data_IF_618272315084
#
_entry.id   IF_618272315084
#
_cell.length_a   1.000
_cell.length_b   1.000
_cell.length_c   1.000
_cell.angle_alpha   90.00
_cell.angle_beta   90.00
_cell.angle_gamma   90.00
#
_symmetry.space_group_name_H-M   'P 1'
#
loop_
_entity.id
_entity.type
_entity.pdbx_description
1 polymer ?
#
# COMPACT_ATOMS: atom_id res chain seq x y z
N UNK A 1 11.13 -19.07 -6.54
CA UNK A 1 10.06 -17.27 -6.30
C UNK A 1 10.34 -16.86 -6.85
N UNK A 2 9.86 -16.00 -7.94
CA UNK A 2 10.28 -14.74 -8.97
C UNK A 2 10.72 -13.57 -7.55
N UNK A 3 11.61 -12.92 -8.17
CA UNK A 3 12.40 -12.07 -7.43
C UNK A 3 11.78 -11.84 -6.36
N UNK A 4 12.20 -10.98 -5.21
CA UNK A 4 11.21 -11.03 -3.92
C UNK A 4 11.97 -9.30 -3.41
N UNK A 5 12.91 -9.42 -4.27
CA UNK A 5 13.93 -7.74 -3.99
C UNK A 5 12.89 -6.72 -4.33
N UNK A 6 11.45 -6.29 -5.08
CA UNK A 6 10.77 -5.26 -5.35
C UNK A 6 9.80 -5.77 -5.99
N UNK A 7 8.62 -5.24 -5.33
CA UNK A 7 7.15 -5.14 -6.31
C UNK A 7 6.57 -3.62 -6.17
N UNK A 8 5.94 -3.47 -7.72
CA UNK A 8 4.74 -2.00 -7.96
C UNK A 8 3.52 -2.91 -7.14
N UNK A 9 2.66 -2.08 -6.34
CA UNK A 9 1.23 -2.39 -6.01
C UNK A 9 0.27 -1.65 -5.89
N UNK A 10 -0.86 -1.94 -6.67
CA UNK A 10 -2.11 -1.29 -6.63
C UNK A 10 -2.66 -1.24 -5.72
N UNK A 11 -3.82 -0.36 -5.89
CA UNK A 11 -4.74 0.36 -4.83
C UNK A 11 -5.63 -1.40 -4.76
N UNK A 12 -6.15 -2.34 -4.94
CA UNK A 12 -7.06 -2.73 -5.20
C UNK A 12 -6.55 -4.02 -4.20
N UNK A 13 -5.32 -4.44 -4.39
CA UNK A 13 -4.57 -5.38 -3.34
C UNK A 13 -4.26 -4.89 -2.24
N UNK A 14 -3.99 -3.49 -2.38
CA UNK A 14 -3.32 -2.74 -0.42
C UNK A 14 -4.88 -3.27 0.13
N UNK A 15 -5.87 -2.91 -0.20
CA UNK A 15 -7.18 -2.86 0.21
C UNK A 15 -7.50 -4.03 0.56
N UNK A 16 -7.17 -5.20 -0.31
CA UNK A 16 -8.05 -6.49 0.09
C UNK A 16 -6.92 -7.06 1.11
N UNK A 17 -5.85 -6.70 0.91
CA UNK A 17 -4.72 -7.19 2.22
C UNK A 17 -5.56 -6.96 3.72
N UNK A 18 -5.78 -5.39 3.76
CA UNK A 18 -6.10 -4.61 5.05
C UNK A 18 -7.35 -5.15 5.56
N UNK A 19 -8.12 -5.55 4.03
CA UNK A 19 -9.51 -6.41 4.75
C UNK A 19 -9.37 -7.89 5.29
N UNK A 20 -8.21 -8.78 4.62
CA UNK A 20 -8.15 -9.43 5.15
C UNK A 20 -7.29 -10.07 6.19
N UNK A 21 -6.47 -9.13 6.85
CA UNK A 21 -5.19 -9.06 7.74
C UNK A 21 -4.69 -8.21 8.75
N UNK A 22 -6.25 -7.20 8.44
CA UNK A 22 -6.01 -5.58 9.33
C UNK A 22 -4.63 -5.03 9.51
N UNK A 23 -3.79 -5.00 8.28
CA UNK A 23 -2.65 -4.85 8.57
C UNK A 23 -2.17 -5.04 7.19
N UNK A 24 -0.79 -4.36 6.91
CA UNK A 24 0.04 -4.23 5.43
C UNK A 24 1.07 -5.24 5.86
N UNK A 25 1.66 -5.63 6.49
CA UNK A 25 2.63 -6.15 7.49
C UNK A 25 3.36 -7.36 6.40
N UNK A 26 2.35 -8.27 5.96
CA UNK A 26 3.11 -9.68 4.84
C UNK A 26 3.41 -8.89 3.71
N UNK A 27 3.16 -7.44 3.64
CA UNK A 27 4.29 -7.49 2.00
C UNK A 27 5.42 -6.92 2.56
N UNK A 28 5.64 -6.22 3.91
CA UNK A 28 7.22 -6.24 4.26
C UNK A 28 7.78 -7.62 4.83
N UNK A 29 7.03 -8.97 4.88
CA UNK A 29 7.88 -10.22 4.60
C UNK A 29 8.30 -11.03 3.78
N UNK A 30 7.42 -10.36 2.42
CA UNK A 30 7.39 -10.56 1.26
C UNK A 30 8.73 -9.95 0.30
N UNK A 31 8.75 -8.91 0.94
CA UNK A 31 9.39 -8.09 -0.06
C UNK A 31 10.20 -7.49 0.52
N UNK A 32 11.56 -6.48 0.00
CA UNK A 32 12.38 -5.86 0.16
C UNK A 32 11.95 -4.57 0.31
N UNK A 33 11.53 -4.10 -1.30
CA UNK A 33 10.80 -2.99 -1.66
C UNK A 33 9.51 -3.27 -2.09
N UNK A 34 8.60 -2.43 -1.85
CA UNK A 34 6.89 -2.28 -1.80
C UNK A 34 7.09 -0.79 -2.15
N UNK A 35 6.78 -0.14 -3.61
CA UNK A 35 6.50 0.54 -4.73
C UNK A 35 5.09 1.03 -4.58
N UNK A 36 4.41 2.50 -3.79
CA UNK A 36 3.45 2.53 -4.27
C UNK A 36 3.55 3.98 -5.24
N UNK A 37 2.79 3.66 -6.45
CA UNK A 37 2.65 4.91 -7.38
C UNK A 37 1.76 6.12 -6.69
N UNK A 38 1.84 7.10 -7.15
CA UNK A 38 0.94 8.65 -6.79
C UNK A 38 -0.43 8.36 -7.09
N UNK A 39 -1.16 7.76 -8.02
CA UNK A 39 -1.95 7.49 -8.34
C UNK A 39 -2.82 6.88 -7.12
N UNK A 40 -1.58 5.57 -6.78
CA UNK A 40 -2.62 4.85 -6.03
C UNK A 40 -2.83 5.19 -4.50
N UNK A 41 -1.72 6.13 -4.32
CA UNK A 41 -1.56 7.20 -3.03
C UNK A 41 -2.88 8.01 -3.24
N UNK A 42 -3.37 8.79 -4.11
CA UNK A 42 -4.34 9.58 -4.38
C UNK A 42 -5.33 8.63 -4.38
N UNK A 43 -5.82 7.86 -4.97
CA UNK A 43 -6.94 6.65 -4.55
C UNK A 43 -7.33 6.70 -3.51
N UNK A 44 -6.23 6.05 -2.89
CA UNK A 44 -6.14 5.51 -1.74
C UNK A 44 -6.68 6.45 -0.04
N UNK A 45 -6.09 7.81 -0.44
CA UNK A 45 -6.21 8.79 0.47
C UNK A 45 -7.60 9.41 0.01
N UNK A 46 -8.15 8.93 -1.41
CA UNK A 46 -9.71 10.04 -1.65
C UNK A 46 -10.34 8.81 -0.49
N UNK A 47 -9.85 8.06 -0.26
CA UNK A 47 -11.00 6.85 0.91
C UNK A 47 -12.15 6.31 0.83
N UNK A 48 -12.52 6.97 -0.97
CA UNK A 48 -14.15 6.57 -1.05
C UNK A 48 -15.29 6.77 0.36
N UNK A 49 -16.20 6.30 0.52
CA UNK A 49 -17.42 6.93 1.21
C UNK A 49 -16.82 6.81 2.67
N UNK A 50 -16.29 5.35 3.27
CA UNK A 50 -16.06 5.17 4.38
C UNK A 50 -14.80 5.19 4.70
N UNK A 51 -14.02 5.85 4.16
CA UNK A 51 -12.32 5.94 4.04
C UNK A 51 -11.36 4.35 4.68
N UNK A 52 -12.09 3.66 4.12
CA UNK A 52 -11.17 2.16 4.32
C UNK A 52 -9.78 2.29 4.22
N UNK A 53 -9.10 1.35 4.53
CA UNK A 53 -7.85 1.16 4.67
C UNK A 53 -6.70 2.01 4.71
N UNK A 54 -7.62 3.49 4.58
CA UNK A 54 -6.81 4.77 5.20
C UNK A 54 -5.68 4.80 5.93
N UNK A 55 -6.00 4.22 7.43
CA UNK A 55 -5.50 4.47 8.38
C UNK A 55 -3.76 3.37 8.54
N UNK A 56 -4.80 2.44 7.75
CA UNK A 56 -3.60 0.95 7.51
C UNK A 56 -2.19 1.56 6.79
N UNK A 57 -3.03 2.39 5.67
CA UNK A 57 -2.16 2.67 4.66
C UNK A 57 -1.05 3.67 4.91
N UNK A 58 -1.60 4.64 6.07
CA UNK A 58 -0.92 5.59 6.42
C UNK A 58 0.33 5.36 7.38
N UNK A 59 -0.18 4.32 8.88
CA UNK A 59 0.23 3.80 9.86
C UNK A 59 1.18 2.65 8.69
N UNK A 60 1.50 2.32 7.75
CA UNK A 60 3.05 1.44 6.92
C UNK A 60 3.74 2.46 6.38
N UNK A 61 4.34 3.06 7.56
CA UNK A 61 5.37 4.04 6.62
C UNK A 61 6.69 3.31 6.12
N UNK A 62 6.98 1.96 6.24
CA UNK A 62 7.92 1.47 5.54
C UNK A 62 7.50 1.08 4.13
N UNK A 63 6.39 1.79 3.62
CA UNK A 63 5.67 1.57 2.25
C UNK A 63 6.31 2.61 1.11
N UNK A 64 7.38 2.33 0.16
CA UNK A 64 7.68 3.76 -0.42
C UNK A 64 6.98 4.15 -1.37
N UNK A 65 6.12 5.25 -0.78
CA UNK A 65 4.72 6.32 -1.46
C UNK A 65 6.13 7.18 -2.24
N UNK A 66 5.27 7.20 -3.44
CA UNK A 66 6.03 8.13 -4.37
C UNK A 66 5.94 9.63 -3.81
N UNK A 67 6.42 10.14 -3.66
CA UNK A 67 6.27 11.78 -3.83
C UNK A 67 5.05 12.43 -4.45
N UNK A 68 4.00 13.71 -3.37
CA UNK A 68 3.35 14.14 -4.07
C UNK A 68 3.91 15.31 -4.75
N UNK A 69 3.86 15.43 -6.12
CA UNK A 69 4.74 16.74 -6.36
C UNK A 69 4.45 17.57 -5.78
N UNK A 70 5.04 19.02 -5.05
CA UNK A 70 4.51 19.99 -4.92
C UNK A 70 3.96 20.92 -5.80
#
# INVERSE_FOLDING_TARGET
>A
MPNTDKIVINTAPLISLVAATSDLKILQSLYHQVLVPLEVCQEIMTGGISGFGVPEFEAASWLEKAPVSS
#
